data_IF_749900486801
#
_entry.id   IF_749900486801
#
_cell.length_a   1.000
_cell.length_b   1.000
_cell.length_c   1.000
_cell.angle_alpha   90.00
_cell.angle_beta   90.00
_cell.angle_gamma   90.00
#
_symmetry.space_group_name_H-M   'P 1'
#
loop_
_entity.id
_entity.type
_entity.pdbx_description
1 polymer ?
#
# COMPACT_ATOMS: atom_id res chain seq x y z
N UNK A 1 13.69 -12.50 16.14
CA UNK A 1 13.35 -11.96 16.61
C UNK A 1 12.63 -11.15 15.64
N UNK A 2 11.81 -11.44 15.30
CA UNK A 2 11.19 -10.40 14.48
C UNK A 2 10.65 -9.37 15.02
N UNK A 3 10.67 -8.25 15.04
CA UNK A 3 10.29 -7.91 15.16
C UNK A 3 10.12 -7.07 14.47
N UNK A 4 9.19 -6.01 14.60
CA UNK A 4 8.53 -4.53 13.52
C UNK A 4 8.28 -5.11 12.68
N UNK A 5 7.62 -6.72 12.69
CA UNK A 5 6.56 -7.14 11.62
C UNK A 5 5.53 -6.69 11.64
N UNK A 6 4.76 -5.91 10.93
CA UNK A 6 2.67 -5.66 11.36
C UNK A 6 2.09 -6.78 10.15
N UNK A 7 0.93 -6.74 10.24
CA UNK A 7 0.55 -7.47 9.13
C UNK A 7 0.11 -6.51 7.98
N UNK A 8 -0.02 -5.66 7.65
CA UNK A 8 0.00 -4.49 6.42
C UNK A 8 1.66 -5.06 5.73
N UNK A 9 2.86 -5.03 6.56
CA UNK A 9 3.94 -5.26 5.73
C UNK A 9 4.08 -6.65 5.39
N UNK A 10 3.49 -7.54 5.97
CA UNK A 10 3.87 -9.02 5.56
C UNK A 10 2.92 -9.01 4.61
N UNK A 11 1.81 -8.66 4.70
CA UNK A 11 0.80 -8.82 3.29
C UNK A 11 0.99 -7.86 2.12
N UNK A 12 2.01 -7.11 2.23
CA UNK A 12 1.78 -6.33 0.80
C UNK A 12 3.66 -7.11 0.11
N UNK A 13 4.85 -7.44 1.17
CA UNK A 13 5.69 -8.44 0.56
C UNK A 13 5.18 -9.51 0.18
N UNK A 14 4.37 -10.31 0.61
CA UNK A 14 3.81 -11.42 -0.04
C UNK A 14 3.01 -11.64 -1.16
N UNK A 15 2.51 -10.01 -1.81
CA UNK A 15 1.29 -10.65 -2.70
C UNK A 15 2.60 -9.16 -3.53
N UNK A 16 3.72 -9.11 -3.38
CA UNK A 16 4.39 -7.97 -3.82
C UNK A 16 4.48 -8.59 -5.78
N UNK A 17 4.86 -9.38 -5.76
CA UNK A 17 5.51 -10.14 -7.08
C UNK A 17 4.10 -10.46 -7.65
N UNK A 18 2.91 -10.33 -7.31
CA UNK A 18 1.99 -10.75 -8.05
C UNK A 18 0.72 -9.70 -8.60
N UNK A 19 1.63 -8.43 -8.30
CA UNK A 19 0.44 -7.50 -8.40
C UNK A 19 0.91 -6.94 -9.47
N UNK A 20 0.22 -5.74 -10.29
CA UNK A 20 0.25 -5.65 -11.44
C UNK A 20 1.40 -4.30 -11.21
N UNK A 21 2.19 -3.75 -12.21
CA UNK A 21 2.76 -2.93 -11.94
C UNK A 21 2.50 -1.70 -11.38
N UNK A 22 1.53 -0.69 -11.46
CA UNK A 22 0.78 0.41 -10.90
C UNK A 22 0.24 0.45 -9.31
N UNK A 23 0.22 -1.14 -9.36
CA UNK A 23 -0.05 -1.60 -7.91
C UNK A 23 1.24 -1.82 -6.89
N UNK A 24 2.07 -2.06 -7.21
CA UNK A 24 3.57 -2.36 -7.23
C UNK A 24 4.07 -0.96 -6.47
N UNK A 25 3.71 0.35 -7.42
CA UNK A 25 4.37 1.34 -6.78
C UNK A 25 3.55 2.23 -5.90
N UNK A 26 2.26 1.49 -5.72
CA UNK A 26 1.84 1.78 -4.54
C UNK A 26 1.93 1.35 -3.22
N UNK A 27 2.64 -0.44 -3.60
CA UNK A 27 3.14 -1.21 -2.44
C UNK A 27 4.41 -0.61 -2.29
N UNK A 28 5.40 -0.40 -3.34
CA UNK A 28 6.46 0.43 -2.64
C UNK A 28 6.42 1.71 -1.64
N UNK A 29 5.29 2.33 -2.18
CA UNK A 29 5.33 3.98 -1.08
C UNK A 29 4.96 3.73 -0.08
N UNK A 30 3.86 2.62 0.03
CA UNK A 30 3.28 2.22 1.42
C UNK A 30 4.56 2.04 2.39
N UNK A 31 5.51 0.92 2.18
CA UNK A 31 6.62 0.17 2.43
C UNK A 31 7.03 0.96 3.13
N UNK A 32 7.76 1.90 2.21
CA UNK A 32 8.78 2.94 2.66
C UNK A 32 8.37 4.24 3.60
N UNK A 33 6.70 4.96 3.61
CA UNK A 33 5.97 5.73 4.05
C UNK A 33 4.96 4.92 4.79
N UNK A 34 5.48 4.42 6.34
CA UNK A 34 4.25 3.56 6.76
C UNK A 34 3.53 5.12 7.72
N UNK A 35 4.12 6.13 8.17
CA UNK A 35 3.61 7.02 9.20
C UNK A 35 2.53 7.81 8.22
N UNK A 36 2.75 7.69 6.95
CA UNK A 36 2.19 8.63 5.88
C UNK A 36 0.84 8.07 5.23
N UNK A 37 0.63 6.73 5.67
CA UNK A 37 -0.05 5.30 5.68
C UNK A 37 -1.02 5.55 6.35
N UNK A 38 -0.48 6.08 7.47
CA UNK A 38 -1.39 5.48 8.80
C UNK A 38 -2.34 7.07 9.08
N UNK A 39 -1.35 8.41 8.86
CA UNK A 39 -2.05 9.65 8.87
C UNK A 39 -2.40 10.42 7.43
N UNK A 40 -2.30 9.39 6.36
CA UNK A 40 -2.90 10.57 4.74
C UNK A 40 -4.12 9.95 4.54
N UNK A 41 -5.19 10.71 3.92
CA UNK A 41 -6.01 9.85 3.23
C UNK A 41 -5.84 8.69 2.19
N UNK A 42 -6.75 7.96 1.45
CA UNK A 42 -6.47 7.41 0.54
C UNK A 42 -6.04 8.69 -0.82
N UNK A 43 -7.09 9.24 -0.77
CA UNK A 43 -6.86 10.28 -2.15
C UNK A 43 -5.60 10.84 -1.57
N UNK A 44 -5.03 11.42 -0.64
CA UNK A 44 -3.96 12.10 -0.42
C UNK A 44 -2.77 11.53 -1.04
N UNK A 45 -2.65 9.73 -0.15
CA UNK A 45 -1.65 9.47 -0.43
C UNK A 45 -1.78 8.89 -2.00
N UNK A 46 -3.07 8.76 -2.78
CA UNK A 46 -2.38 8.57 -3.94
C UNK A 46 -1.87 9.51 -4.89
N UNK A 47 -1.95 10.71 -4.61
CA UNK A 47 -1.48 12.31 -4.93
C UNK A 47 0.37 12.00 -4.55
N UNK A 48 0.25 11.42 -3.56
CA UNK A 48 1.63 11.77 -3.68
C UNK A 48 2.72 10.48 -4.60
N UNK A 49 1.45 9.52 -4.58
CA UNK A 49 2.32 8.37 -5.25
C UNK A 49 1.75 9.03 -6.51
N UNK A 50 1.04 9.81 -6.80
CA UNK A 50 0.85 10.08 -8.55
C UNK A 50 0.18 8.99 -9.40
N UNK A 51 -0.91 8.72 -8.70
CA UNK A 51 -1.56 7.18 -9.19
C UNK A 51 -3.03 7.77 -9.07
N UNK A 52 -3.94 7.51 -10.10
CA UNK A 52 -5.47 7.71 -9.59
C UNK A 52 -6.22 7.45 -7.98
N UNK A 53 -6.79 7.86 -7.49
CA UNK A 53 -7.40 7.47 -6.07
C UNK A 53 -7.45 5.91 -6.27
N UNK A 54 -8.85 5.81 -7.27
CA UNK A 54 -9.04 4.30 -7.59
C UNK A 54 -7.96 3.20 -7.45
N UNK A 55 -6.83 3.74 -7.62
CA UNK A 55 -5.55 2.44 -7.69
C UNK A 55 -5.33 2.63 -6.25
N UNK A 56 -4.72 3.55 -5.73
CA UNK A 56 -5.08 3.11 -4.02
C UNK A 56 -5.80 2.47 -3.72
N UNK A 57 -7.26 2.36 -3.95
CA UNK A 57 -8.05 1.95 -3.24
C UNK A 57 -8.27 0.48 -4.11
N UNK A 58 -7.86 0.33 -4.77
CA UNK A 58 -8.06 -0.97 -5.60
C UNK A 58 -6.52 -1.87 -4.90
N UNK A 59 -5.33 -0.89 -4.93
CA UNK A 59 -4.56 -2.13 -3.98
C UNK A 59 -4.83 -2.23 -2.66
N UNK A 60 -5.68 -1.35 -1.62
CA UNK A 60 -6.41 -2.26 -0.21
C UNK A 60 -7.21 -3.14 -0.46
N UNK A 61 -8.20 -3.39 -1.26
CA UNK A 61 -8.97 -4.14 -2.08
C UNK A 61 -7.95 -5.78 -2.20
N UNK A 62 -6.88 -5.60 -3.17
CA UNK A 62 -6.62 -6.75 -3.65
C UNK A 62 -5.91 -7.38 -1.95
N UNK A 63 -5.44 -6.74 -1.28
CA UNK A 63 -4.34 -7.38 -0.44
C UNK A 63 -6.12 -7.37 1.24
N UNK A 64 -7.19 -7.44 0.51
CA UNK A 64 -8.29 -7.66 1.62
C UNK A 64 -8.58 -6.60 2.68
N UNK A 65 -7.49 -5.65 2.46
CA UNK A 65 -8.38 -4.15 3.23
C UNK A 65 -9.48 -3.74 3.24
N UNK A 66 -10.16 -2.84 3.52
CA UNK A 66 -11.17 -2.63 3.01
C UNK A 66 -11.20 -0.91 2.89
N UNK A 67 -11.31 -1.06 1.72
CA UNK A 67 -11.00 0.67 1.26
C UNK A 67 -9.79 1.36 1.41
#
# INVERSE_FOLDING_TARGET
>A
MTRGHNPFQQRVSAAYDALPPQLRLVGQWAMDHPREVALLSTREQARRIAVPAATRTRFAQRLGFAG
#
